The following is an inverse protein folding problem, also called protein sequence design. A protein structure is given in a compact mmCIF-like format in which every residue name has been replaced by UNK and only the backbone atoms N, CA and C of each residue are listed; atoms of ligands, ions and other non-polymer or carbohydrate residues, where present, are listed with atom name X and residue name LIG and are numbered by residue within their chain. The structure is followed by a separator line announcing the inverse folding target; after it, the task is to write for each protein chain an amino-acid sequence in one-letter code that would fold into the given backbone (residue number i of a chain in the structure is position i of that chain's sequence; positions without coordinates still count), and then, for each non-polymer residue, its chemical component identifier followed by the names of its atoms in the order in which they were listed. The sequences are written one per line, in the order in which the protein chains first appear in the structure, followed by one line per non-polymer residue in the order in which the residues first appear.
data_IF_792510930529
#
_entry.id   IF_792510930529
#
_cell.length_a   1.000
_cell.length_b   1.000
_cell.length_c   1.000
_cell.angle_alpha   90.00
_cell.angle_beta   90.00
_cell.angle_gamma   90.00
#
_symmetry.space_group_name_H-M   'P 1'
#
loop_
_entity.id
_entity.type
_entity.pdbx_description
1 polymer ?
#
# COMPACT_ATOMS: atom_id res chain seq x y z
N UNK A 1 6.47 -60.15 5.91
CA UNK A 1 7.27 -58.83 5.53
C UNK A 1 6.29 -57.58 4.94
N UNK A 2 4.67 -57.80 4.46
CA UNK A 2 3.95 -56.67 3.64
C UNK A 2 4.15 -55.91 4.90
N UNK A 3 3.87 -55.68 6.41
CA UNK A 3 3.46 -55.05 6.85
C UNK A 3 4.52 -53.30 7.20
N UNK A 4 5.95 -53.88 7.01
CA UNK A 4 6.45 -52.61 7.17
C UNK A 4 6.53 -51.97 5.73
N UNK A 5 6.44 -52.65 4.49
CA UNK A 5 5.95 -51.73 3.13
C UNK A 5 5.14 -51.10 2.94
N UNK A 6 3.92 -50.97 3.66
CA UNK A 6 3.17 -50.70 3.90
C UNK A 6 3.29 -48.84 4.82
N UNK A 7 3.78 -49.02 5.49
CA UNK A 7 4.11 -48.14 6.44
C UNK A 7 5.32 -47.10 6.07
N UNK A 8 6.08 -47.54 5.28
CA UNK A 8 7.05 -46.38 4.37
C UNK A 8 6.13 -45.67 2.93
N UNK A 9 4.75 -46.82 2.82
CA UNK A 9 4.36 -46.00 1.52
C UNK A 9 3.40 -44.78 2.32
N UNK A 10 2.79 -45.18 3.60
CA UNK A 10 1.86 -43.94 4.16
C UNK A 10 3.28 -42.81 4.59
N UNK A 11 3.99 -42.58 5.03
CA UNK A 11 5.07 -41.39 5.01
C UNK A 11 5.27 -41.05 4.23
N UNK A 12 5.20 -41.40 3.03
CA UNK A 12 5.53 -40.28 2.04
C UNK A 12 4.72 -39.77 0.98
N UNK A 13 3.34 -40.13 1.67
CA UNK A 13 2.18 -38.82 0.84
C UNK A 13 1.94 -37.83 1.71
N UNK A 14 2.53 -37.70 2.71
CA UNK A 14 2.55 -36.42 4.21
C UNK A 14 3.45 -35.48 3.62
N UNK A 15 4.11 -35.28 2.79
CA UNK A 15 5.32 -34.35 2.63
C UNK A 15 5.01 -33.03 1.83
N UNK A 16 3.96 -33.65 0.97
CA UNK A 16 3.57 -32.85 -0.28
C UNK A 16 2.61 -31.53 -0.24
N UNK A 17 2.24 -31.25 1.27
CA UNK A 17 1.00 -30.36 0.99
C UNK A 17 1.27 -28.93 2.47
N UNK A 18 2.55 -28.13 2.22
CA UNK A 18 2.49 -27.19 2.42
C UNK A 18 3.19 -26.20 1.15
N UNK A 19 2.53 -26.46 -0.06
CA UNK A 19 2.13 -24.93 -0.95
C UNK A 19 1.74 -24.12 0.01
N UNK A 20 2.19 -23.00 0.90
CA UNK A 20 1.73 -21.80 0.59
C UNK A 20 1.36 -21.05 -0.16
N UNK A 21 0.04 -20.23 -0.25
CA UNK A 21 -0.34 -19.55 -1.30
C UNK A 21 0.82 -18.39 -0.74
N UNK A 22 1.74 -18.79 -2.09
CA UNK A 22 3.03 -17.73 -2.30
C UNK A 22 2.57 -16.67 -3.22
N UNK A 23 1.98 -15.48 -2.88
CA UNK A 23 1.41 -14.52 -3.31
C UNK A 23 3.01 -13.46 -3.82
N UNK A 24 3.47 -13.56 -5.38
CA UNK A 24 4.26 -12.72 -5.65
C UNK A 24 4.33 -11.68 -5.22
N UNK A 25 5.50 -11.96 -4.02
CA UNK A 25 5.87 -10.38 -3.35
C UNK A 25 6.77 -9.92 -3.83
N UNK A 26 7.13 -8.59 -4.35
CA UNK A 26 7.97 -7.42 -4.53
C UNK A 26 8.57 -7.11 -4.00
N UNK A 27 9.76 -6.72 -3.84
CA UNK A 27 10.43 -5.32 -2.73
C UNK A 27 10.78 -4.41 -3.43
N UNK A 28 10.49 -3.67 -2.30
CA UNK A 28 10.84 -2.39 -2.49
C UNK A 28 11.38 -1.27 -1.48
N UNK A 29 11.98 -0.30 -0.95
CA UNK A 29 11.73 0.05 0.27
C UNK A 29 11.14 1.75 -0.11
N UNK A 30 11.03 1.58 1.29
CA UNK A 30 9.96 2.92 1.42
C UNK A 30 11.23 4.21 1.87
N UNK A 31 11.06 5.42 1.13
CA UNK A 31 12.43 6.38 0.68
C UNK A 31 11.79 7.78 1.79
N UNK A 32 10.34 7.91 1.77
CA UNK A 32 10.18 8.97 2.09
C UNK A 32 8.38 9.53 2.36
N UNK A 33 8.32 10.04 3.19
CA UNK A 33 6.29 10.10 3.49
C UNK A 33 6.37 11.81 3.03
N UNK A 34 5.40 12.26 2.42
CA UNK A 34 4.76 13.49 1.96
C UNK A 34 3.33 14.00 2.45
N UNK A 35 3.72 15.11 2.98
CA UNK A 35 1.99 15.83 3.12
C UNK A 35 1.51 16.21 1.92
N UNK A 36 0.14 16.14 0.92
CA UNK A 36 0.02 16.04 -0.21
C UNK A 36 -1.04 16.83 -0.08
N UNK A 37 -1.51 17.67 -0.79
CA UNK A 37 -2.97 18.66 -1.16
C UNK A 37 -3.68 17.22 -2.00
N UNK A 38 -4.97 16.65 -1.40
CA UNK A 38 -5.88 15.49 -1.93
C UNK A 38 -6.85 15.86 -1.86
N UNK A 39 -7.67 17.00 -1.53
CA UNK A 39 -9.04 17.14 -1.33
C UNK A 39 -9.13 18.64 -1.04
N UNK A 40 -10.78 19.20 -0.98
CA UNK A 40 -10.96 20.58 -0.32
C UNK A 40 -12.23 20.33 0.71
N UNK A 41 -12.15 20.31 2.23
CA UNK A 41 -13.08 20.50 3.36
C UNK A 41 -13.66 21.96 3.25
N UNK A 42 -14.90 22.27 2.97
CA UNK A 42 -15.65 23.13 3.46
C UNK A 42 -16.55 22.77 4.70
N UNK A 43 -15.75 23.45 5.62
CA UNK A 43 -16.04 23.74 6.77
C UNK A 43 -17.60 24.79 7.35
N UNK A 44 -18.51 23.87 6.95
CA UNK A 44 -19.64 24.08 6.98
C UNK A 44 -20.12 24.16 8.77
N UNK A 45 -19.78 25.27 9.52
CA UNK A 45 -20.13 24.85 10.63
C UNK A 45 -21.49 26.27 10.88
N UNK A 46 -22.71 25.11 11.29
CA UNK A 46 -23.86 25.19 11.49
C UNK A 46 -24.58 26.00 10.20
N UNK A 47 -25.55 25.17 9.98
CA UNK A 47 -27.03 25.20 10.60
C UNK A 47 -28.20 24.42 10.30
N UNK A 48 -28.17 23.16 10.73
CA UNK A 48 -29.42 22.84 11.13
C UNK A 48 -30.80 23.33 12.11
N UNK A 49 -30.86 24.20 12.65
CA UNK A 49 -31.44 24.76 13.49
C UNK A 49 -31.46 26.23 13.38
N UNK A 50 -32.46 26.85 12.43
CA UNK A 50 -32.47 28.77 12.28
C UNK A 50 -33.06 29.06 11.36
N UNK A 51 -34.11 28.93 11.25
CA UNK A 51 -35.23 30.03 10.35
C UNK A 51 -34.67 31.16 10.42
N UNK A 52 -34.56 32.38 9.21
CA UNK A 52 -34.27 33.46 9.21
C UNK A 52 -33.54 35.02 9.40
N UNK A 53 -33.53 35.52 8.05
CA UNK A 53 -32.60 36.47 8.12
C UNK A 53 -31.61 36.10 7.13
N UNK A 54 -31.18 36.04 5.48
CA UNK A 54 -31.48 37.65 5.02
C UNK A 54 -30.03 38.60 5.24
N UNK A 55 -29.13 38.45 4.10
CA UNK A 55 -27.83 39.43 3.75
C UNK A 55 -26.86 38.31 5.01
N UNK A 56 -25.32 38.08 4.50
CA UNK A 56 -24.38 38.64 3.82
C UNK A 56 -23.81 37.71 3.38
N UNK A 57 -22.88 37.55 2.41
CA UNK A 57 -22.03 37.13 1.82
C UNK A 57 -20.97 35.60 3.11
N UNK A 58 -21.61 34.78 3.08
CA UNK A 58 -21.18 33.77 4.07
C UNK A 58 -19.67 32.98 3.86
N UNK A 59 -18.81 33.92 3.99
CA UNK A 59 -17.25 33.10 3.98
C UNK A 59 -17.33 31.97 4.08
N UNK A 60 -17.36 31.45 2.97
CA UNK A 60 -16.85 29.59 2.89
C UNK A 60 -15.29 29.38 2.99
N UNK A 61 -14.83 29.39 4.08
CA UNK A 61 -13.76 29.20 4.16
C UNK A 61 -13.43 27.52 3.83
N UNK A 62 -12.99 27.47 2.60
CA UNK A 62 -12.78 25.92 1.84
C UNK A 62 -11.12 25.74 2.76
N UNK A 63 -11.20 24.81 3.31
CA UNK A 63 -9.64 24.50 4.05
C UNK A 63 -8.95 23.34 3.15
N UNK A 64 -7.82 22.96 3.14
CA UNK A 64 -7.02 22.37 1.80
C UNK A 64 -6.94 21.09 2.65
N UNK A 65 -7.46 19.43 2.19
CA UNK A 65 -6.79 18.24 3.20
C UNK A 65 -5.54 18.47 2.49
N UNK A 66 -5.31 17.84 3.25
CA UNK A 66 -3.71 17.11 3.22
C UNK A 66 -3.60 15.50 3.82
N UNK A 67 -3.08 14.81 2.57
CA UNK A 67 -3.12 13.47 2.52
C UNK A 67 -2.04 12.71 2.82
N UNK A 68 -1.38 12.10 3.88
CA UNK A 68 -0.07 10.87 3.85
C UNK A 68 -0.02 10.14 2.37
N UNK A 69 1.16 10.40 1.47
CA UNK A 69 1.54 9.59 0.72
C UNK A 69 3.30 9.17 0.99
N UNK A 70 3.70 7.90 0.88
CA UNK A 70 4.64 7.13 0.72
C UNK A 70 5.30 7.05 -0.25
N UNK A 71 6.11 7.49 -0.44
CA UNK A 71 7.06 6.79 -1.97
C UNK A 71 7.57 5.61 -1.51
N UNK A 72 7.68 4.63 -2.36
CA UNK A 72 7.83 2.93 -2.36
C UNK A 72 8.69 2.70 -3.71
N UNK A 73 10.11 2.38 -3.71
CA UNK A 73 11.01 2.33 -4.81
C UNK A 73 11.33 1.19 -5.06
N UNK A 74 11.11 0.85 -6.15
CA UNK A 74 11.75 -0.63 -6.09
C UNK A 74 12.87 -0.42 -7.41
N UNK A 75 13.63 -1.27 -8.21
CA UNK A 75 14.56 -1.70 -9.00
C UNK A 75 13.89 -0.71 -10.29
N UNK A 76 13.11 -0.84 -10.48
CA UNK A 76 12.39 -0.44 -11.69
C UNK A 76 11.39 0.66 -11.72
N UNK A 77 10.83 1.01 -10.80
CA UNK A 77 9.59 1.70 -10.91
C UNK A 77 9.38 2.58 -9.10
N UNK A 78 9.14 3.68 -9.28
CA UNK A 78 8.86 4.58 -8.33
C UNK A 78 6.99 4.92 -8.19
N UNK A 79 6.88 4.21 -6.55
CA UNK A 79 5.47 4.55 -6.75
C UNK A 79 4.84 5.41 -5.68
N UNK A 80 4.13 6.51 -5.69
CA UNK A 80 3.20 6.75 -4.94
C UNK A 80 2.02 5.92 -4.44
N UNK A 81 2.07 5.79 -2.75
CA UNK A 81 1.08 5.39 -2.04
C UNK A 81 0.29 6.20 -1.22
N UNK A 82 -0.95 5.76 -0.68
CA UNK A 82 -1.35 6.31 0.26
C UNK A 82 -2.33 5.22 0.93
N UNK A 83 -2.48 5.33 1.91
CA UNK A 83 -3.28 4.60 3.16
C UNK A 83 -5.04 4.42 2.78
N UNK A 84 -5.47 3.48 2.47
CA UNK A 84 -6.65 3.29 1.81
C UNK A 84 -7.36 4.01 3.15
N UNK A 85 -7.33 3.51 4.53
CA UNK A 85 -7.75 3.71 5.28
C UNK A 85 -7.68 5.19 6.14
N UNK A 86 -7.75 6.08 6.34
CA UNK A 86 -7.48 7.70 6.38
C UNK A 86 -7.70 7.60 8.08
N UNK A 87 -8.62 6.56 8.75
CA UNK A 87 -9.20 7.10 10.04
C UNK A 87 -8.21 6.47 11.12
N UNK A 88 -6.89 5.42 10.76
CA UNK A 88 -5.64 5.18 11.57
C UNK A 88 -4.83 4.66 10.65
N UNK A 89 -4.22 5.66 10.41
CA UNK A 89 -3.12 5.25 9.32
C UNK A 89 -1.69 4.94 10.40
N UNK A 90 -1.39 3.86 9.74
CA UNK A 90 0.43 3.50 10.43
C UNK A 90 1.29 3.66 9.80
N UNK A 91 2.06 4.82 10.93
CA UNK A 91 3.19 5.25 10.27
C UNK A 91 4.13 3.88 9.52
N UNK A 92 4.56 3.92 8.59
CA UNK A 92 5.67 3.38 7.83
C UNK A 92 6.76 3.80 8.12
N UNK A 93 7.89 2.66 8.62
CA UNK A 93 8.85 3.23 8.53
C UNK A 93 9.89 3.72 7.60
N UNK A 94 10.29 4.34 7.43
CA UNK A 94 11.29 5.15 6.25
C UNK A 94 12.53 4.54 6.26
N UNK A 95 13.34 3.92 5.09
CA UNK A 95 14.32 3.53 5.05
C UNK A 95 14.37 2.28 4.94
N UNK A 96 13.30 1.59 5.02
CA UNK A 96 13.35 0.03 5.61
C UNK A 96 12.49 -0.40 3.84
N UNK A 97 13.02 -1.73 4.09
CA UNK A 97 12.03 -3.00 2.84
C UNK A 97 10.69 -2.98 3.59
N UNK A 98 9.48 -2.92 2.25
CA UNK A 98 8.64 -3.05 2.20
C UNK A 98 8.76 -4.52 1.12
N UNK A 99 7.38 -5.50 1.13
CA UNK A 99 7.28 -6.64 0.65
C UNK A 99 5.67 -6.14 -0.29
N UNK A 100 5.26 -6.04 -1.24
CA UNK A 100 4.25 -5.71 -1.89
C UNK A 100 4.32 -6.69 -2.81
N UNK A 101 2.43 -6.21 -3.15
CA UNK A 101 2.02 -6.99 -4.13
C UNK A 101 1.00 -6.08 -4.50
N UNK A 102 0.56 -6.09 -6.32
CA UNK A 102 -0.30 -5.15 -6.83
C UNK A 102 -1.62 -6.42 -6.98
N UNK A 103 -2.67 -5.72 -6.34
CA UNK A 103 -3.80 -6.62 -6.38
C UNK A 103 -4.88 -5.60 -7.07
N UNK A 104 -5.63 -5.98 -8.20
CA UNK A 104 -6.08 -5.39 -9.00
C UNK A 104 -6.20 -3.62 -8.95
N UNK A 105 -6.67 -3.06 -8.71
CA UNK A 105 -6.57 -1.40 -8.40
C UNK A 105 -5.86 -0.96 -6.84
N UNK A 106 -5.44 -2.01 -6.14
CA UNK A 106 -4.64 -1.94 -4.82
C UNK A 106 -3.15 -2.57 -4.53
N UNK A 107 -2.45 -1.63 -3.83
CA UNK A 107 -1.11 -1.93 -3.37
C UNK A 107 -1.38 -2.77 -2.16
N UNK A 108 -1.17 -4.41 -1.57
CA UNK A 108 -0.91 -4.94 -0.54
C UNK A 108 0.42 -4.66 -0.16
N UNK A 109 0.69 -4.13 1.11
CA UNK A 109 2.04 -3.95 1.43
C UNK A 109 2.37 -4.46 3.01
N UNK A 110 3.56 -5.28 2.97
CA UNK A 110 3.48 -5.46 4.47
C UNK A 110 5.19 -5.40 4.68
N UNK A 111 5.46 -4.56 5.82
CA UNK A 111 7.25 -4.13 6.04
C UNK A 111 7.63 -5.44 6.34
N UNK A 112 8.86 -5.10 5.90
CA UNK A 112 9.79 -6.24 6.38
C UNK A 112 10.41 -6.59 7.57
N UNK A 113 10.94 -5.23 8.51
CA UNK A 113 11.67 -5.27 9.29
C UNK A 113 11.31 -3.78 10.03
N UNK A 114 10.86 -4.28 11.05
CA UNK A 114 10.47 -3.48 12.51
C UNK A 114 9.09 -3.17 12.57
N UNK A 115 8.18 -3.96 11.31
CA UNK A 115 6.52 -4.31 11.19
C UNK A 115 6.35 -5.56 12.44
N UNK A 116 5.09 -5.26 12.18
CA UNK A 116 4.08 -6.06 12.56
C UNK A 116 3.55 -7.50 12.10
N UNK A 117 4.37 -8.32 10.79
CA UNK A 117 4.01 -8.83 9.62
C UNK A 117 2.82 -8.71 8.65
N UNK A 118 1.80 -7.47 9.09
CA UNK A 118 0.49 -7.50 8.49
C UNK A 118 0.67 -6.93 7.41
N UNK A 119 -0.77 -7.43 6.32
CA UNK A 119 -0.53 -6.71 5.40
C UNK A 119 -1.68 -5.17 5.54
N UNK A 120 -1.64 -4.77 4.49
CA UNK A 120 -2.48 -3.39 4.46
C UNK A 120 -2.36 -2.84 3.09
N UNK A 121 -4.04 -2.51 3.07
CA UNK A 121 -3.80 -1.85 1.47
C UNK A 121 -3.49 -0.43 1.60
N UNK A 122 -3.11 -0.02 0.24
CA UNK A 122 -2.41 1.27 -0.47
C UNK A 122 -3.52 1.77 -1.53
N UNK A 123 -3.88 2.79 -1.65
CA UNK A 123 -4.10 3.18 -3.16
C UNK A 123 -2.70 3.43 -4.10
N UNK A 124 -2.65 3.54 -5.11
CA UNK A 124 -1.64 3.99 -5.78
C UNK A 124 -1.92 5.05 -6.80
N UNK A 125 -1.46 5.96 -6.12
CA UNK A 125 -1.65 7.61 -6.72
C UNK A 125 -0.60 7.91 -7.97
N UNK A 126 0.59 7.25 -8.02
CA UNK A 126 1.33 7.40 -9.51
C UNK A 126 2.42 6.53 -9.20
N UNK A 127 2.60 6.08 -10.63
CA UNK A 127 3.70 5.36 -11.35
C UNK A 127 4.81 6.09 -11.90
N UNK A 128 5.59 6.18 -11.65
CA UNK A 128 6.80 6.44 -12.81
C UNK A 128 8.22 5.31 -12.58
N UNK A 129 8.87 5.01 -13.79
CA UNK A 129 9.97 5.04 -14.41
C UNK A 129 10.72 5.30 -13.37
N UNK A 130 12.32 4.53 -12.89
CA UNK A 130 12.78 5.15 -11.96
C UNK A 130 14.47 6.00 -12.94
N UNK A 131 14.38 6.75 -13.13
CA UNK A 131 15.15 7.53 -13.99
C UNK A 131 17.01 7.28 -13.86
N UNK A 132 17.03 6.46 -12.40
CA UNK A 132 18.73 6.54 -12.18
C UNK A 132 18.75 4.77 -12.09
N UNK A 133 17.57 3.97 -13.11
CA UNK A 133 17.78 2.48 -13.15
C UNK A 133 18.68 1.89 -14.45
N UNK A 134 19.47 1.22 -14.26
CA UNK A 134 20.75 0.60 -15.05
C UNK A 134 19.50 0.16 -16.35
N UNK A 135 19.73 1.15 -17.64
CA UNK A 135 18.82 0.69 -18.78
C UNK A 135 19.21 -0.59 -19.24
N UNK A 136 18.29 -1.47 -18.78
CA UNK A 136 18.50 -2.96 -19.71
C UNK A 136 18.34 -2.51 -20.88
N UNK A 137 19.50 -3.15 -21.53
CA UNK A 137 20.10 -2.86 -22.86
C UNK A 137 18.40 -3.49 -23.86
N UNK A 138 18.26 -3.19 -25.03
CA UNK A 138 17.12 -3.67 -25.63
C UNK A 138 17.86 -4.90 -26.50
N UNK A 139 17.57 -6.26 -25.94
CA UNK A 139 18.04 -7.18 -27.10
C UNK A 139 17.18 -6.70 -27.88
N UNK A 140 18.13 -6.43 -29.19
CA UNK A 140 17.76 -6.29 -30.42
C UNK A 140 17.59 -7.73 -30.86
N UNK A 141 16.42 -8.31 -31.40
CA UNK A 141 16.31 -9.65 -32.38
C UNK A 141 16.34 -8.98 -33.16
#
# INVERSE_FOLDING_TARGET
MSNKMYALAVCLVFAGVCAAKEHDYQKGTLLRMDSTSCGMQEKGSKSLTGELLGTDAQSKKTQEVLCQEYVLQTERVVYRIRPKDDKHPVLLPIGETAHFRIHKDKLILKVAEGGDDKEREYIVVSMTPRQDAPQQAASKN
#
